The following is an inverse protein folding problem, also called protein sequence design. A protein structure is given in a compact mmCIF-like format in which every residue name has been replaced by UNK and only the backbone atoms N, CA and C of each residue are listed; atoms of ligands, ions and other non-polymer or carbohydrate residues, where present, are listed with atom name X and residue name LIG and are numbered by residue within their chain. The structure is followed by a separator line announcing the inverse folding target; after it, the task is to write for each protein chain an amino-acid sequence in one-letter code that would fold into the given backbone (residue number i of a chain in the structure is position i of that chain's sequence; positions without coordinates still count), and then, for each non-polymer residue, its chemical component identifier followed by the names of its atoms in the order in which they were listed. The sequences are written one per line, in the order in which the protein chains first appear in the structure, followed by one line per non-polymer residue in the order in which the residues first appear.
data_IF_028241688007
#
_entry.id   IF_028241688007
#
_cell.length_a   1.000
_cell.length_b   1.000
_cell.length_c   1.000
_cell.angle_alpha   90.00
_cell.angle_beta   90.00
_cell.angle_gamma   90.00
#
_symmetry.space_group_name_H-M   'P 1'
#
loop_
_entity.id
_entity.type
_entity.pdbx_description
1 polymer ?
#
# COMPACT_ATOMS: atom_id res chain seq x y z
N UNK A 1 5.99 9.23 -13.80
CA UNK A 1 4.61 7.97 -13.10
C UNK A 1 5.04 6.76 -12.79
N UNK A 2 5.87 6.60 -11.65
CA UNK A 2 6.52 5.60 -10.94
C UNK A 2 5.72 4.18 -11.11
N UNK A 3 6.73 3.35 -10.69
CA UNK A 3 6.18 1.95 -10.38
C UNK A 3 5.50 1.26 -9.45
N UNK A 4 6.08 2.60 -7.77
CA UNK A 4 4.73 2.59 -6.83
C UNK A 4 3.30 2.29 -7.21
N UNK A 5 2.87 3.04 -8.82
CA UNK A 5 1.35 2.94 -8.49
C UNK A 5 0.93 1.43 -9.44
N UNK A 6 1.72 0.95 -9.50
CA UNK A 6 1.48 -0.59 -10.08
C UNK A 6 1.03 -1.36 -8.98
N UNK A 7 2.01 -1.34 -8.21
CA UNK A 7 2.08 -2.24 -7.07
C UNK A 7 0.85 -1.69 -6.06
N UNK A 8 0.21 -0.42 -5.89
CA UNK A 8 -0.96 -0.04 -5.29
C UNK A 8 -2.25 -0.72 -6.38
N UNK A 9 -1.83 -0.85 -7.38
CA UNK A 9 -3.08 -1.13 -8.38
C UNK A 9 -3.96 -2.36 -8.47
N UNK A 10 -4.30 -2.67 -6.97
CA UNK A 10 -5.10 -3.99 -6.66
C UNK A 10 -6.28 -3.74 -6.42
N UNK A 11 -7.42 -4.22 -6.78
CA UNK A 11 -8.96 -4.49 -6.37
C UNK A 11 -9.07 -3.76 -4.89
N UNK A 12 -8.65 -4.45 -3.97
CA UNK A 12 -8.57 -4.12 -2.74
C UNK A 12 -8.56 -2.76 -2.19
N UNK A 13 -7.04 -2.42 -2.72
CA UNK A 13 -6.91 -0.98 -2.52
C UNK A 13 -7.75 0.17 -3.64
N UNK A 14 -7.98 -0.33 -4.37
CA UNK A 14 -9.38 0.67 -5.25
C UNK A 14 -10.10 0.54 -3.97
N UNK A 15 -10.97 -0.34 -4.37
CA UNK A 15 -12.07 -0.60 -2.78
C UNK A 15 -12.04 0.30 -1.59
N UNK A 16 -10.50 0.33 -0.95
CA UNK A 16 -10.23 1.19 -0.08
C UNK A 16 -10.23 2.95 -0.10
N UNK A 17 -9.69 3.20 -1.33
CA UNK A 17 -9.73 4.95 -1.57
C UNK A 17 -10.84 4.88 -2.16
N UNK A 18 -12.35 4.19 -2.90
CA UNK A 18 -13.37 4.68 -3.05
C UNK A 18 -13.99 4.59 -1.75
N UNK A 19 -13.83 3.88 -0.79
CA UNK A 19 -14.68 3.86 0.62
C UNK A 19 -14.16 5.40 1.56
N UNK A 20 -12.70 5.58 1.43
CA UNK A 20 -11.96 7.00 1.69
C UNK A 20 -13.09 7.93 0.74
N UNK A 21 -12.97 7.90 -0.29
CA UNK A 21 -13.68 9.09 -1.02
C UNK A 21 -14.84 9.73 -0.85
N UNK A 22 -16.31 8.38 -0.69
CA UNK A 22 -17.30 8.58 0.20
C UNK A 22 -17.26 9.00 1.61
N UNK A 23 -16.22 8.84 2.11
CA UNK A 23 -16.33 9.33 3.99
C UNK A 23 -15.79 10.71 3.88
N UNK A 24 -14.72 11.26 2.93
CA UNK A 24 -14.46 12.29 2.26
C UNK A 24 -15.09 13.54 2.09
N UNK A 25 -16.47 13.20 1.09
CA UNK A 25 -17.00 13.83 1.14
C UNK A 25 -17.95 14.15 2.03
N UNK A 26 -19.09 13.11 2.56
CA UNK A 26 -19.56 13.44 3.92
C UNK A 26 -18.95 14.50 4.55
N UNK A 27 -17.33 14.16 4.68
CA UNK A 27 -16.74 15.04 5.44
C UNK A 27 -16.52 16.45 5.38
N UNK A 28 -16.56 17.02 4.10
CA UNK A 28 -16.17 17.74 3.99
C UNK A 28 -14.54 18.18 3.69
N UNK A 29 -14.12 16.96 3.37
CA UNK A 29 -12.35 17.35 4.03
C UNK A 29 -11.98 18.24 2.49
N UNK A 30 -10.89 18.92 3.53
CA UNK A 30 -10.00 19.44 2.40
C UNK A 30 -9.23 18.60 1.05
N UNK A 31 -9.46 19.18 -0.15
CA UNK A 31 -9.16 18.83 -1.04
C UNK A 31 -7.44 18.58 -0.89
N UNK A 32 -6.71 19.17 -0.61
CA UNK A 32 -4.99 19.21 -0.48
C UNK A 32 -5.25 18.02 0.61
N UNK A 33 -5.70 17.61 1.62
CA UNK A 33 -6.04 16.39 2.21
C UNK A 33 -6.31 15.43 2.13
N UNK A 34 -7.58 15.41 1.09
CA UNK A 34 -7.92 14.16 0.54
C UNK A 34 -7.24 13.95 -0.40
N UNK A 35 -6.36 14.33 -1.36
CA UNK A 35 -5.06 13.66 -2.08
C UNK A 35 -3.99 13.26 -1.17
N UNK A 36 -3.76 13.80 -0.27
CA UNK A 36 -2.50 13.52 0.49
C UNK A 36 -2.71 12.15 0.96
N UNK A 37 -3.88 12.49 1.74
CA UNK A 37 -4.52 10.56 2.43
C UNK A 37 -4.40 9.88 1.42
N UNK A 38 -4.79 9.22 0.20
CA UNK A 38 -5.12 8.69 -0.50
C UNK A 38 -3.82 7.51 -0.95
N UNK A 39 -2.74 7.95 -1.00
CA UNK A 39 -1.21 7.03 -0.91
C UNK A 39 -0.76 7.18 0.34
N UNK A 40 -0.28 6.21 0.76
CA UNK A 40 0.60 5.78 2.35
C UNK A 40 1.59 6.69 1.91
N UNK A 41 2.15 7.42 3.13
CA UNK A 41 3.42 8.26 2.95
C UNK A 41 4.41 7.41 2.69
N UNK A 42 4.36 6.36 3.24
CA UNK A 42 5.72 5.26 3.21
C UNK A 42 5.37 3.70 2.84
N UNK A 43 6.01 3.16 2.06
CA UNK A 43 5.99 1.60 1.71
C UNK A 43 7.49 1.15 2.08
N UNK A 44 7.29 -0.16 2.16
CA UNK A 44 8.80 -0.28 2.32
C UNK A 44 8.40 -1.83 1.64
N UNK A 45 9.29 -2.77 0.71
CA UNK A 45 9.44 -3.67 0.17
C UNK A 45 10.86 -4.37 0.48
N UNK A 46 10.86 -5.83 1.76
CA UNK A 46 11.97 -6.04 2.28
C UNK A 46 12.00 -7.48 1.00
N UNK A 47 13.48 -8.09 1.26
CA UNK A 47 14.08 -9.24 1.02
C UNK A 47 14.50 -9.92 2.14
N UNK A 48 13.76 -10.89 3.18
CA UNK A 48 14.17 -11.50 4.32
C UNK A 48 14.71 -12.50 4.27
N UNK A 49 15.98 -13.13 3.99
CA UNK A 49 16.79 -14.49 4.12
C UNK A 49 16.62 -15.32 5.33
N UNK A 50 15.62 -16.50 5.73
CA UNK A 50 15.18 -17.24 6.57
C UNK A 50 16.17 -18.29 6.39
N UNK A 51 16.85 -18.44 7.35
CA UNK A 51 17.47 -19.74 7.32
C UNK A 51 16.10 -21.38 7.73
N UNK A 52 16.17 -21.97 7.52
CA UNK A 52 15.27 -23.06 7.37
C UNK A 52 15.97 -24.22 8.11
N UNK A 53 15.06 -24.86 9.13
CA UNK A 53 15.10 -26.28 9.98
C UNK A 53 16.04 -27.41 9.21
N UNK A 54 16.06 -27.33 7.80
CA UNK A 54 16.69 -28.01 7.03
C UNK A 54 18.44 -27.31 6.69
N UNK A 55 18.26 -26.40 6.95
CA UNK A 55 19.49 -25.37 7.13
C UNK A 55 19.95 -24.52 5.37
N UNK A 56 18.90 -25.04 4.93
CA UNK A 56 18.47 -24.17 3.34
C UNK A 56 18.23 -22.50 3.66
N UNK A 57 18.35 -21.60 2.89
CA UNK A 57 17.99 -20.49 2.75
C UNK A 57 17.36 -19.89 1.76
N UNK A 58 15.94 -19.68 2.20
CA UNK A 58 14.93 -19.28 1.81
C UNK A 58 14.60 -17.92 1.78
N UNK A 59 14.50 -17.00 0.60
CA UNK A 59 14.50 -15.25 0.45
C UNK A 59 12.94 -15.37 0.97
N UNK A 60 12.08 -14.48 1.59
CA UNK A 60 10.77 -14.26 1.89
C UNK A 60 10.71 -12.62 1.61
N UNK A 61 9.84 -12.52 0.46
CA UNK A 61 9.37 -10.94 0.47
C UNK A 61 8.28 -10.60 1.51
N UNK A 62 8.80 -9.57 2.41
CA UNK A 62 7.73 -8.59 3.20
C UNK A 62 7.49 -7.41 2.35
N UNK A 63 6.07 -6.85 3.24
CA UNK A 63 5.63 -5.57 2.47
C UNK A 63 5.12 -5.12 3.44
#
# INVERSE_FOLDING_TARGET
MSDLYRELDTPTFRLAVAQFEEAAERLRLDDNLRERLKIPQRALIVSVPVRMDDSSVKVFVGY
#
